data_IF_791624412457
#
_entry.id   IF_791624412457
#
_cell.length_a   1.000
_cell.length_b   1.000
_cell.length_c   1.000
_cell.angle_alpha   90.00
_cell.angle_beta   90.00
_cell.angle_gamma   90.00
#
_symmetry.space_group_name_H-M   'P 1'
#
loop_
_entity.id
_entity.type
_entity.pdbx_description
1 polymer ?
#
# COMPACT_ATOMS: atom_id res chain seq x y z
N UNK A 1 19.45 21.93 22.20
CA UNK A 1 20.51 20.52 21.92
C UNK A 1 20.12 20.14 20.53
N UNK A 2 21.32 20.04 19.98
CA UNK A 2 21.14 18.60 18.78
C UNK A 2 21.00 17.29 19.14
N UNK A 3 20.32 16.71 18.86
CA UNK A 3 19.83 15.03 19.60
C UNK A 3 21.18 14.26 18.50
N UNK A 4 21.60 13.38 19.97
CA UNK A 4 22.76 12.57 19.84
C UNK A 4 22.62 11.32 19.26
N UNK A 5 21.59 11.01 19.33
CA UNK A 5 20.59 9.72 19.18
C UNK A 5 20.41 9.71 17.50
N UNK A 6 20.61 8.53 16.72
CA UNK A 6 20.28 7.72 15.50
C UNK A 6 19.12 7.89 15.34
N UNK A 7 18.61 8.87 14.58
CA UNK A 7 17.15 8.61 13.59
C UNK A 7 16.52 7.74 14.04
N UNK A 8 16.93 6.39 13.50
CA UNK A 8 16.89 5.37 14.06
C UNK A 8 16.30 4.46 14.94
N UNK A 9 17.42 4.94 16.16
CA UNK A 9 17.15 4.35 17.20
C UNK A 9 16.14 5.36 17.83
N UNK A 10 15.67 6.56 17.68
CA UNK A 10 15.02 7.21 18.21
C UNK A 10 13.65 6.99 17.95
N UNK A 11 13.34 6.58 16.70
CA UNK A 11 12.41 6.45 16.14
C UNK A 11 11.38 4.79 16.21
N UNK A 12 12.78 3.81 16.74
CA UNK A 12 12.08 2.76 17.14
C UNK A 12 11.43 2.76 18.39
N UNK A 13 11.65 3.67 19.17
CA UNK A 13 10.67 3.66 20.37
C UNK A 13 9.48 4.41 19.95
N UNK A 14 8.26 3.78 20.19
CA UNK A 14 6.97 3.92 19.86
C UNK A 14 6.39 4.98 20.40
N UNK A 15 6.82 5.35 21.78
CA UNK A 15 6.57 6.94 22.73
C UNK A 15 7.13 8.24 22.07
N UNK A 16 8.52 7.83 21.40
CA UNK A 16 9.10 8.89 20.65
C UNK A 16 8.47 8.92 19.27
N UNK A 17 8.07 8.03 18.79
CA UNK A 17 7.13 7.62 17.15
C UNK A 17 6.08 8.95 17.19
N UNK A 18 4.85 8.56 18.08
CA UNK A 18 4.18 8.96 18.51
C UNK A 18 4.16 10.44 19.13
N UNK A 19 5.41 10.68 19.84
CA UNK A 19 5.57 12.12 20.02
C UNK A 19 5.60 13.30 18.83
N UNK A 20 6.39 12.52 17.95
CA UNK A 20 6.83 13.37 16.93
C UNK A 20 5.69 13.66 15.60
N UNK A 21 4.65 12.17 15.76
CA UNK A 21 3.36 12.32 14.97
C UNK A 21 2.65 13.64 15.45
N UNK A 22 2.18 13.85 16.57
CA UNK A 22 1.46 14.74 17.33
C UNK A 22 2.10 16.40 16.89
N UNK A 23 3.13 16.51 17.20
CA UNK A 23 3.65 17.77 16.47
C UNK A 23 3.65 18.18 15.10
N UNK A 24 3.69 16.56 13.80
CA UNK A 24 3.44 17.20 12.84
C UNK A 24 2.09 17.26 12.40
N UNK A 25 0.39 16.62 13.15
CA UNK A 25 -0.31 16.55 13.06
C UNK A 25 -0.59 18.25 13.97
N UNK A 26 -0.47 18.66 14.89
CA UNK A 26 0.06 20.44 15.17
C UNK A 26 0.14 21.26 13.95
N UNK A 27 1.39 20.76 13.60
CA UNK A 27 1.73 21.68 12.14
C UNK A 27 0.80 21.42 10.85
N UNK A 28 0.42 20.55 10.52
CA UNK A 28 -0.69 20.05 9.98
C UNK A 28 -2.08 21.09 9.48
N UNK A 29 -2.47 21.05 10.58
CA UNK A 29 -3.72 21.95 11.52
C UNK A 29 -3.38 23.36 11.30
N UNK A 30 -2.32 23.77 11.59
CA UNK A 30 -1.88 25.28 11.89
C UNK A 30 -2.10 25.77 10.03
N UNK A 31 -1.85 25.07 9.10
CA UNK A 31 -1.41 25.05 7.84
C UNK A 31 -2.61 24.30 6.93
N UNK A 32 -3.99 24.58 7.80
CA UNK A 32 -5.37 23.63 7.74
C UNK A 32 -5.15 22.35 6.40
N UNK A 33 -4.08 21.88 7.10
CA UNK A 33 -4.16 20.09 5.87
C UNK A 33 -4.91 18.92 6.72
N UNK A 34 -5.71 18.52 5.86
CA UNK A 34 -6.19 17.62 6.83
C UNK A 34 -5.40 16.49 6.75
N UNK A 35 -5.57 15.73 8.09
CA UNK A 35 -4.64 14.70 8.19
C UNK A 35 -5.63 13.79 8.94
N UNK A 36 -5.10 12.30 9.07
CA UNK A 36 -6.00 11.08 9.77
C UNK A 36 -4.80 10.34 10.35
N UNK A 37 -4.89 10.27 11.89
CA UNK A 37 -4.14 9.35 12.08
C UNK A 37 -4.09 7.66 11.99
N UNK A 38 -3.44 6.58 11.82
CA UNK A 38 -4.01 5.22 12.06
C UNK A 38 -3.99 4.69 13.32
N UNK A 39 -4.82 3.96 13.96
CA UNK A 39 -5.13 3.02 15.21
C UNK A 39 -3.55 2.17 14.81
N UNK A 40 -3.82 1.49 13.71
CA UNK A 40 -3.46 0.15 13.70
C UNK A 40 -2.40 0.14 12.48
N UNK A 41 -2.77 -0.22 11.57
CA UNK A 41 -2.32 0.02 9.92
C UNK A 41 -2.36 0.96 9.03
N UNK A 42 -1.46 1.87 8.76
CA UNK A 42 -1.38 2.67 8.16
C UNK A 42 -1.59 2.90 6.75
N UNK A 43 -1.10 1.76 6.29
CA UNK A 43 -2.02 1.32 4.86
C UNK A 43 -3.53 0.76 4.12
N UNK A 44 -3.90 0.81 5.35
CA UNK A 44 -5.23 0.46 4.67
C UNK A 44 -5.96 1.39 4.81
N UNK A 45 -5.74 2.11 6.06
CA UNK A 45 -6.08 3.68 6.33
C UNK A 45 -5.96 4.64 4.96
N UNK A 46 -4.70 4.46 4.63
CA UNK A 46 -4.53 5.44 2.94
C UNK A 46 -4.74 4.92 1.96
N UNK A 47 -5.17 3.57 1.93
CA UNK A 47 -6.12 2.78 0.32
C UNK A 47 -7.32 2.81 0.44
N UNK A 48 -8.13 3.02 2.05
CA UNK A 48 -9.85 3.39 1.76
C UNK A 48 -9.80 4.88 1.81
N UNK A 49 -8.90 5.75 2.44
CA UNK A 49 -9.17 7.13 2.44
C UNK A 49 -8.98 7.51 0.92
N UNK A 50 -7.68 7.11 0.15
CA UNK A 50 -8.18 7.21 -0.85
C UNK A 50 -9.42 6.73 -1.90
N UNK A 51 -9.72 5.12 -1.55
CA UNK A 51 -10.86 5.06 -2.37
C UNK A 51 -12.35 6.18 -2.33
N UNK A 52 -12.44 6.29 -0.76
CA UNK A 52 -13.30 7.48 -0.41
C UNK A 52 -13.81 8.57 -1.06
N UNK A 53 -12.13 9.02 -1.33
CA UNK A 53 -12.00 10.41 -2.33
C UNK A 53 -12.52 10.05 -3.85
N UNK A 54 -11.77 9.05 -4.35
CA UNK A 54 -11.88 8.71 -5.53
C UNK A 54 -13.77 8.61 -5.82
N UNK A 55 -14.32 8.33 -4.94
CA UNK A 55 -16.08 8.52 -5.67
C UNK A 55 -15.79 9.74 -5.74
N UNK A 56 -15.65 10.54 -5.34
CA UNK A 56 -16.23 12.10 -5.93
C UNK A 56 -14.89 12.57 -6.73
N UNK A 57 -13.58 12.30 -7.11
CA UNK A 57 -12.87 13.12 -7.07
C UNK A 57 -11.25 12.13 -7.79
N UNK A 58 -10.80 12.62 -8.65
CA UNK A 58 -9.36 12.09 -9.27
C UNK A 58 -8.35 12.23 -7.96
N UNK A 59 -8.03 10.84 -7.68
CA UNK A 59 -6.56 10.52 -6.29
C UNK A 59 -5.42 10.55 -6.88
N UNK A 60 -4.30 11.52 -6.04
CA UNK A 60 -3.19 10.76 -6.39
C UNK A 60 -2.34 10.42 -4.70
N UNK A 61 -2.42 9.01 -4.70
CA UNK A 61 -1.93 8.51 -3.59
C UNK A 61 -0.03 8.54 -3.79
N UNK A 62 1.05 9.47 -3.25
CA UNK A 62 2.24 9.63 -2.98
C UNK A 62 2.66 8.91 -1.87
N UNK A 63 3.30 7.19 -2.50
CA UNK A 63 4.22 6.64 -1.36
C UNK A 63 5.27 5.91 -2.01
N UNK A 64 6.03 4.95 -1.61
CA UNK A 64 6.86 3.94 -2.23
C UNK A 64 7.06 2.74 -1.47
N UNK A 65 5.95 2.10 -1.16
CA UNK A 65 5.94 1.15 -0.02
C UNK A 65 4.70 0.22 -1.78
N UNK A 66 5.24 -1.34 -1.42
CA UNK A 66 4.12 -2.39 -2.47
C UNK A 66 3.64 -2.57 -1.88
N UNK A 67 3.12 -2.64 -0.42
CA UNK A 67 1.98 -3.40 0.32
C UNK A 67 0.81 -1.78 0.01
N UNK A 68 1.25 -1.00 0.05
CA UNK A 68 -0.03 0.23 0.15
C UNK A 68 -0.09 -0.13 -1.85
N UNK A 69 0.45 -0.26 -2.37
CA UNK A 69 -0.07 -0.40 -3.93
C UNK A 69 -0.71 -1.35 -4.13
N UNK A 70 -0.28 -2.58 -3.70
CA UNK A 70 -1.58 -4.18 -3.90
C UNK A 70 -2.86 -3.32 -3.06
N UNK A 71 -2.66 -2.96 -2.02
CA UNK A 71 -4.18 -2.69 -1.24
C UNK A 71 -5.16 -1.33 -2.15
N UNK A 72 -4.35 -0.75 -3.09
CA UNK A 72 -4.83 0.04 -4.35
C UNK A 72 -5.61 -0.85 -4.69
N UNK A 73 -4.75 -1.35 -5.86
CA UNK A 73 -5.09 -2.06 -6.38
C UNK A 73 -6.30 -3.01 -6.07
N UNK A 74 -6.29 -3.44 -5.02
CA UNK A 74 -7.90 -4.38 -4.68
C UNK A 74 -8.66 -3.76 -4.25
N UNK A 75 -8.44 -2.56 -3.58
CA UNK A 75 -9.63 -2.04 -3.18
C UNK A 75 -10.43 -1.26 -4.20
N UNK A 76 -9.49 -0.54 -4.94
CA UNK A 76 -10.06 0.43 -5.97
C UNK A 76 -10.96 -0.43 -7.24
N UNK A 77 -12.33 0.26 -7.11
CA UNK A 77 -13.45 -0.61 -7.89
C UNK A 77 -14.06 0.54 -9.77
N UNK A 78 -14.43 -0.18 -9.75
CA UNK A 78 -15.53 0.63 -11.33
C UNK A 78 -16.13 1.80 -10.91
N UNK A 79 -16.71 2.39 -9.85
CA UNK A 79 -17.33 3.22 -9.01
C UNK A 79 -16.30 4.69 -8.79
N UNK A 80 -14.99 4.18 -8.67
CA UNK A 80 -13.88 5.19 -8.23
C UNK A 80 -13.38 6.13 -9.55
N UNK A 81 -13.36 7.25 -9.56
CA UNK A 81 -12.37 8.05 -10.45
C UNK A 81 -11.12 7.39 -10.52
N UNK A 82 -10.31 8.36 -11.76
CA UNK A 82 -9.22 7.69 -11.75
C UNK A 82 -7.97 7.79 -10.20
N UNK A 83 -7.49 6.55 -10.01
CA UNK A 83 -6.50 6.59 -9.08
C UNK A 83 -5.10 6.22 -9.72
N UNK A 84 -4.16 7.35 -9.23
CA UNK A 84 -2.89 7.40 -9.36
C UNK A 84 -1.74 7.10 -8.09
N UNK A 85 -0.96 6.04 -8.42
CA UNK A 85 0.23 5.49 -7.40
C UNK A 85 1.41 6.07 -7.79
N UNK A 86 1.83 7.43 -7.00
CA UNK A 86 3.16 7.77 -7.30
C UNK A 86 4.35 7.37 -6.69
N UNK A 87 5.48 7.27 -6.86
CA UNK A 87 7.04 6.91 -6.16
C UNK A 87 7.35 8.53 -5.84
N UNK A 88 7.81 9.06 -4.60
CA UNK A 88 8.09 10.00 -4.40
C UNK A 88 10.12 10.33 -4.98
N UNK A 89 10.68 9.06 -4.96
CA UNK A 89 11.86 8.47 -5.42
C UNK A 89 11.78 8.96 -6.93
N UNK A 90 12.73 9.59 -7.16
CA UNK A 90 13.83 9.63 -8.63
C UNK A 90 14.58 7.91 -8.29
N UNK A 91 13.89 7.47 -9.78
CA UNK A 91 14.65 6.39 -10.08
C UNK A 91 16.40 6.64 -11.08
N UNK A 92 17.03 5.65 -10.17
CA UNK A 92 18.41 6.32 -10.69
C UNK A 92 18.71 6.90 -12.29
N UNK A 93 17.27 6.24 -13.00
CA UNK A 93 17.49 6.74 -14.59
C UNK A 93 16.09 8.12 -14.96
N UNK A 94 16.36 9.15 -13.38
CA UNK A 94 15.16 10.35 -13.51
C UNK A 94 14.08 9.90 -14.17
N UNK A 95 13.00 8.96 -14.26
CA UNK A 95 12.16 8.12 -14.57
C UNK A 95 11.18 8.04 -12.98
N UNK A 96 10.28 8.84 -12.87
CA UNK A 96 8.93 9.07 -11.65
C UNK A 96 8.30 7.89 -11.88
N UNK A 97 8.52 6.26 -11.21
CA UNK A 97 7.69 5.65 -11.27
C UNK A 97 5.92 5.63 -10.79
N UNK A 98 5.35 5.66 -11.70
CA UNK A 98 3.56 6.12 -11.72
C UNK A 98 2.60 4.91 -12.08
N UNK A 99 2.13 4.67 -11.31
CA UNK A 99 1.21 3.71 -11.93
C UNK A 99 -0.56 4.29 -12.03
N UNK A 100 -1.69 4.31 -13.07
CA UNK A 100 -2.73 4.49 -13.04
C UNK A 100 -3.34 3.13 -12.61
N UNK A 101 -4.33 2.99 -11.44
CA UNK A 101 -4.47 1.44 -10.33
C UNK A 101 -5.63 1.39 -11.60
N UNK A 102 -6.69 1.80 -12.35
CA UNK A 102 -7.60 1.29 -13.18
C UNK A 102 -7.07 0.45 -14.34
N UNK A 103 -6.42 1.41 -15.19
CA UNK A 103 -5.11 0.45 -16.29
C UNK A 103 -4.54 -0.90 -16.17
N UNK A 104 -4.17 -1.09 -14.58
CA UNK A 104 -3.12 -1.87 -13.96
C UNK A 104 -4.36 -2.70 -13.51
N UNK A 105 -5.25 -2.98 -13.41
CA UNK A 105 -6.60 -3.66 -12.69
C UNK A 105 -7.29 -4.28 -14.25
N UNK A 106 -7.41 -3.34 -15.35
CA UNK A 106 -7.34 -3.87 -16.92
C UNK A 106 -6.43 -4.72 -17.61
N UNK A 107 -4.94 -4.32 -17.09
CA UNK A 107 -4.27 -5.00 -17.96
C UNK A 107 -4.33 -6.93 -17.14
N UNK A 108 -4.37 -6.98 -15.91
CA UNK A 108 -4.05 -8.08 -15.16
C UNK A 108 -5.42 -8.94 -14.91
N UNK A 109 -6.61 -8.01 -15.33
CA UNK A 109 -7.73 -8.73 -14.90
C UNK A 109 -8.34 -8.53 -13.28
N UNK A 110 -9.83 -8.79 -13.64
CA UNK A 110 -10.34 -8.41 -11.91
C UNK A 110 -9.74 -9.82 -10.93
N UNK A 111 -9.78 -11.02 -11.53
CA UNK A 111 -9.44 -12.07 -10.44
C UNK A 111 -8.29 -12.12 -10.20
N UNK A 112 -7.42 -11.85 -11.14
CA UNK A 112 -6.00 -11.88 -10.38
C UNK A 112 -5.78 -10.36 -9.33
N UNK A 113 -6.30 -9.15 -9.70
CA UNK A 113 -6.15 -7.67 -8.78
C UNK A 113 -7.26 -8.82 -7.52
N UNK A 114 -8.30 -9.30 -7.41
CA UNK A 114 -8.62 -9.63 -5.93
C UNK A 114 -7.78 -10.35 -5.66
N UNK A 115 -6.76 -11.76 -5.96
CA UNK A 115 -6.15 -12.34 -5.14
C UNK A 115 -4.71 -11.49 -4.96
N UNK A 116 -3.99 -10.61 -4.92
CA UNK A 116 -3.06 -9.90 -5.22
C UNK A 116 -2.87 -10.13 -3.52
N UNK A 117 -3.50 -9.75 -2.78
CA UNK A 117 -3.23 -9.57 -1.20
C UNK A 117 -2.90 -11.13 -0.95
N UNK A 118 -3.79 -12.03 -1.28
CA UNK A 118 -3.20 -13.46 -0.77
C UNK A 118 -1.76 -14.05 -1.65
N UNK A 119 -1.16 -13.35 -2.54
CA UNK A 119 0.01 -13.81 -3.37
C UNK A 119 0.87 -13.36 -2.49
N UNK A 120 0.51 -11.59 -1.94
CA UNK A 120 1.92 -10.67 -1.75
C UNK A 120 2.27 -11.44 -0.10
N UNK A 121 0.94 -11.80 1.08
CA UNK A 121 0.97 -12.70 1.77
C UNK A 121 2.05 -14.06 1.89
N UNK A 122 1.96 -15.02 0.83
CA UNK A 122 2.10 -15.99 0.56
C UNK A 122 3.78 -15.80 -0.43
N UNK A 123 3.69 -14.24 -0.44
CA UNK A 123 5.78 -14.56 -1.01
C UNK A 123 6.10 -13.57 -0.11
N UNK A 124 5.84 -13.48 0.73
CA UNK A 124 6.40 -12.84 1.83
C UNK A 124 6.26 -11.15 1.55
N UNK A 125 5.89 -10.51 2.35
CA UNK A 125 5.64 -9.21 3.15
C UNK A 125 6.11 -8.79 4.39
N UNK A 126 5.86 -7.25 5.04
CA UNK A 126 6.26 -6.86 6.16
C UNK A 126 6.08 -7.47 7.31
N UNK A 127 4.84 -8.82 7.25
CA UNK A 127 4.06 -9.26 7.98
C UNK A 127 4.40 -10.52 7.56
N UNK A 128 4.67 -10.78 7.07
CA UNK A 128 4.94 -12.44 6.30
C UNK A 128 6.23 -12.51 5.77
N UNK A 129 6.75 -13.89 6.64
CA UNK A 129 7.88 -14.71 5.91
C UNK A 129 7.72 -15.28 4.25
N UNK A 130 8.58 -15.11 3.62
CA UNK A 130 8.59 -15.27 2.22
C UNK A 130 8.77 -17.72 2.33
N UNK A 131 7.87 -17.73 1.69
CA UNK A 131 8.00 -19.14 1.40
C UNK A 131 9.27 -19.34 0.31
N UNK A 132 10.43 -20.04 0.83
CA UNK A 132 11.61 -20.47 0.07
C UNK A 132 11.17 -21.01 -1.38
N UNK A 133 12.16 -20.39 -2.55
CA UNK A 133 11.79 -20.49 -3.87
C UNK A 133 10.93 -19.98 -4.49
N UNK A 134 9.74 -19.77 -3.59
CA UNK A 134 8.43 -18.87 -4.33
C UNK A 134 8.97 -17.24 -4.84
N UNK A 135 9.38 -16.91 -5.65
CA UNK A 135 9.45 -15.48 -5.69
C UNK A 135 7.88 -14.86 -6.23
N UNK A 136 7.81 -13.27 -5.96
CA UNK A 136 6.65 -12.35 -6.55
C UNK A 136 6.41 -12.68 -8.37
N UNK A 137 7.15 -12.98 -8.98
CA UNK A 137 7.04 -13.44 -10.52
C UNK A 137 6.78 -14.80 -10.76
N UNK A 138 7.17 -15.43 -10.43
CA UNK A 138 6.84 -17.14 -10.11
C UNK A 138 5.28 -17.62 -9.59
N UNK A 139 5.15 -16.80 -8.69
CA UNK A 139 3.95 -16.69 -8.34
C UNK A 139 2.43 -16.15 -8.64
N UNK A 140 2.91 -14.81 -9.26
CA UNK A 140 2.14 -14.01 -10.40
C UNK A 140 1.56 -15.16 -11.43
N UNK A 141 2.76 -15.66 -12.00
CA UNK A 141 2.65 -16.58 -13.37
C UNK A 141 1.86 -17.89 -13.16
N UNK A 142 2.05 -18.35 -11.66
CA UNK A 142 1.29 -19.46 -11.39
C UNK A 142 -0.15 -19.50 -10.84
N UNK A 143 -0.25 -17.85 -10.19
CA UNK A 143 -1.89 -18.13 -9.93
C UNK A 143 -2.75 -18.06 -11.29
N UNK A 144 -2.70 -18.84 -12.32
CA UNK A 144 -3.81 -18.68 -13.46
C UNK A 144 -3.99 -20.57 -13.64
N UNK A 145 -2.94 -21.02 -12.15
CA UNK A 145 -3.63 -22.69 -12.08
C UNK A 145 -4.94 -22.84 -11.00
N UNK A 146 -5.71 -23.55 -11.26
CA UNK A 146 -6.94 -23.43 -10.62
C UNK A 146 -6.82 -24.02 -9.22
N UNK A 147 -5.89 -24.79 -8.64
CA UNK A 147 -5.47 -24.46 -7.05
C UNK A 147 -5.29 -23.56 -6.63
N UNK A 148 -4.44 -22.23 -7.15
CA UNK A 148 -4.30 -21.42 -6.73
C UNK A 148 -4.89 -20.53 -6.31
N UNK A 149 -5.97 -20.41 -7.34
CA UNK A 149 -7.39 -19.63 -7.16
C UNK A 149 -8.03 -20.27 -5.96
N UNK A 150 -8.28 -21.59 -6.01
CA UNK A 150 -8.90 -22.05 -4.84
C UNK A 150 -8.57 -21.77 -3.78
N UNK A 151 -7.25 -21.64 -3.54
CA UNK A 151 -6.71 -21.49 -2.06
C UNK A 151 -6.52 -20.10 -1.75
N UNK A 152 -6.38 -19.21 -2.87
CA UNK A 152 -6.48 -17.54 -2.60
C UNK A 152 -7.88 -17.20 -2.38
N UNK A 153 -9.36 -18.00 -3.19
CA UNK A 153 -10.61 -17.99 -2.31
C UNK A 153 -10.97 -17.68 -1.34
N UNK A 154 -10.72 -19.30 -0.82
CA UNK A 154 -10.74 -19.38 0.78
C UNK A 154 -9.88 -18.60 1.59
N UNK A 155 -8.85 -17.60 1.58
CA UNK A 155 -7.57 -17.15 2.40
C UNK A 155 -8.92 -15.81 2.19
N UNK A 156 -9.25 -15.39 0.94
CA UNK A 156 -10.43 -14.07 0.95
C UNK A 156 -11.38 -13.96 1.64
N UNK A 157 -11.70 -15.14 1.77
CA UNK A 157 -13.29 -15.37 2.53
C UNK A 157 -13.18 -15.51 3.60
N UNK A 158 -11.72 -15.60 4.97
CA UNK A 158 -11.40 -15.83 6.09
C UNK A 158 -11.37 -15.19 6.70
N UNK A 159 -10.58 -13.99 5.40
CA UNK A 159 -10.43 -12.27 6.32
C UNK A 159 -11.38 -11.83 5.79
#
# INVERSE_FOLDING_TARGET
MPCKTKKELFMSNSHNKQAFINILCEKLNEYDIRYKNAVDDADLLIAQTAVDCALSSEVIVIGEDTDLLVLLIHHVNQQCRWVIFKSDKMAINKKMKIWNIQQTKGFHGEDICHLLPFLHSLTGCDSTSRLFGIGKGIALKRLNQEYLKAQGQLFMNTT
#
